data_IF_982238176709
#
_entry.id   IF_982238176709
#
_cell.length_a   1.000
_cell.length_b   1.000
_cell.length_c   1.000
_cell.angle_alpha   90.00
_cell.angle_beta   90.00
_cell.angle_gamma   90.00
#
_symmetry.space_group_name_H-M   'P 1'
#
loop_
_entity.id
_entity.type
_entity.pdbx_description
1 polymer ?
#
# COMPACT_ATOMS: atom_id res chain seq x y z
N UNK A 1 -62.26 -61.03 -24.30
CA UNK A 1 -61.57 -60.46 -22.83
C UNK A 1 -60.69 -58.98 -23.43
N UNK A 2 -61.31 -58.10 -22.76
CA UNK A 2 -60.52 -56.78 -22.86
C UNK A 2 -60.13 -56.38 -21.11
N UNK A 3 -58.63 -55.58 -21.05
CA UNK A 3 -58.90 -54.76 -20.41
C UNK A 3 -57.71 -53.65 -21.02
N UNK A 4 -57.22 -52.20 -20.30
CA UNK A 4 -58.18 -51.45 -21.05
C UNK A 4 -57.15 -49.78 -21.60
N UNK A 5 -57.91 -49.18 -21.72
CA UNK A 5 -57.20 -47.95 -21.97
C UNK A 5 -57.51 -46.75 -20.66
N UNK A 6 -56.20 -46.24 -20.57
CA UNK A 6 -56.62 -45.26 -19.36
C UNK A 6 -55.28 -45.06 -18.26
N UNK A 7 -54.28 -44.27 -18.69
CA UNK A 7 -54.07 -43.36 -17.60
C UNK A 7 -52.83 -42.31 -18.03
N UNK A 8 -53.32 -40.88 -17.70
CA UNK A 8 -52.82 -39.98 -18.19
C UNK A 8 -51.89 -39.55 -17.26
N UNK A 9 -49.99 -39.64 -18.10
CA UNK A 9 -49.19 -39.04 -17.43
C UNK A 9 -48.70 -37.86 -17.73
N UNK A 10 -48.90 -36.61 -16.75
CA UNK A 10 -48.56 -35.71 -16.95
C UNK A 10 -47.27 -35.32 -16.72
N UNK A 11 -46.59 -35.45 -17.98
CA UNK A 11 -45.18 -34.74 -18.31
C UNK A 11 -45.06 -33.08 -18.80
N UNK A 12 -44.84 -32.49 -17.52
CA UNK A 12 -44.37 -31.16 -17.21
C UNK A 12 -43.00 -31.54 -17.83
N UNK A 13 -42.52 -30.76 -18.87
CA UNK A 13 -41.56 -30.70 -18.84
C UNK A 13 -41.59 -28.82 -19.16
N UNK A 14 -41.47 -28.35 -18.28
CA UNK A 14 -41.18 -26.78 -17.77
C UNK A 14 -39.64 -26.93 -17.59
N UNK A 15 -39.18 -26.71 -18.87
CA UNK A 15 -37.56 -26.40 -19.27
C UNK A 15 -37.71 -25.24 -18.40
N UNK A 16 -37.10 -25.70 -16.50
CA UNK A 16 -36.25 -24.65 -16.12
C UNK A 16 -35.07 -24.79 -16.85
N UNK A 17 -34.83 -23.33 -17.22
CA UNK A 17 -34.01 -22.74 -17.67
C UNK A 17 -33.00 -22.44 -16.48
N UNK A 18 -32.07 -23.61 -16.05
CA UNK A 18 -31.29 -23.98 -15.15
C UNK A 18 -30.51 -22.52 -15.79
N UNK A 19 -30.67 -21.54 -15.11
CA UNK A 19 -29.64 -19.91 -15.32
C UNK A 19 -28.52 -20.64 -14.84
N UNK A 20 -27.69 -21.19 -15.63
CA UNK A 20 -26.22 -21.95 -15.27
C UNK A 20 -25.50 -20.02 -14.48
N UNK A 21 -25.43 -20.36 -13.37
CA UNK A 21 -24.34 -19.40 -12.77
C UNK A 21 -23.24 -19.26 -13.90
N UNK A 22 -22.71 -18.53 -14.42
CA UNK A 22 -21.61 -18.37 -14.65
C UNK A 22 -20.64 -18.47 -13.21
N UNK A 23 -20.16 -19.86 -12.93
CA UNK A 23 -19.47 -19.77 -11.94
C UNK A 23 -18.65 -20.22 -12.42
N UNK A 24 -17.87 -18.76 -13.28
CA UNK A 24 -16.22 -18.75 -13.55
C UNK A 24 -15.85 -18.55 -12.29
N UNK A 25 -15.12 -20.10 -11.55
CA UNK A 25 -14.30 -19.87 -10.71
C UNK A 25 -13.52 -18.61 -9.85
N UNK A 26 -13.92 -18.20 -8.74
CA UNK A 26 -12.92 -16.80 -8.97
C UNK A 26 -11.57 -17.17 -8.53
N UNK A 27 -11.15 -16.40 -9.14
CA UNK A 27 -9.58 -16.48 -8.82
C UNK A 27 -8.57 -15.29 -7.99
N UNK A 28 -9.52 -15.01 -7.20
CA UNK A 28 -9.28 -14.13 -5.85
C UNK A 28 -8.94 -15.17 -4.64
N UNK A 29 -8.08 -14.39 -3.61
CA UNK A 29 -7.62 -14.58 -2.90
C UNK A 29 -8.61 -15.03 -1.38
N UNK A 30 -8.63 -14.20 -0.63
CA UNK A 30 -9.89 -13.62 0.39
C UNK A 30 -10.78 -13.21 -0.56
N UNK A 31 -12.17 -13.60 -0.82
CA UNK A 31 -12.91 -12.86 -1.54
C UNK A 31 -14.24 -13.09 -0.40
N UNK A 32 -14.95 -12.03 0.11
CA UNK A 32 -16.36 -11.96 0.39
C UNK A 32 -17.00 -11.43 -0.14
N UNK A 33 -19.03 -11.40 0.50
CA UNK A 33 -19.94 -10.56 -0.17
C UNK A 33 -19.98 -9.35 0.43
N UNK A 34 -19.84 -9.38 1.87
CA UNK A 34 -19.73 -8.11 2.97
C UNK A 34 -18.22 -8.20 3.73
N UNK A 35 -18.63 -7.92 4.64
CA UNK A 35 -17.04 -7.97 5.48
C UNK A 35 -15.92 -8.63 5.84
N UNK A 36 -14.89 -8.22 5.38
CA UNK A 36 -13.56 -9.29 5.94
C UNK A 36 -12.59 -8.75 6.67
N UNK A 37 -12.54 -9.25 7.83
CA UNK A 37 -12.26 -9.10 8.91
C UNK A 37 -11.33 -9.99 9.42
N UNK A 38 -9.80 -9.38 9.15
CA UNK A 38 -8.57 -10.30 9.64
C UNK A 38 -8.29 -9.98 10.91
N UNK A 39 -7.90 -10.46 11.62
CA UNK A 39 -7.22 -10.02 12.84
C UNK A 39 -5.75 -10.29 13.74
N UNK A 40 -5.09 -11.32 13.07
CA UNK A 40 -4.06 -11.17 12.59
C UNK A 40 -3.38 -12.75 11.79
N UNK A 41 -2.38 -12.90 11.53
CA UNK A 41 -1.56 -13.80 10.57
C UNK A 41 -0.82 -13.48 9.93
N UNK A 42 0.09 -14.54 9.27
CA UNK A 42 0.56 -13.97 8.07
C UNK A 42 0.06 -14.74 7.06
N UNK A 43 -0.22 -14.47 5.40
CA UNK A 43 -0.79 -14.77 4.42
C UNK A 43 0.30 -14.48 3.51
N UNK A 44 0.29 -15.84 2.66
CA UNK A 44 0.83 -15.55 1.32
C UNK A 44 -0.08 -15.74 0.08
N UNK A 45 -0.76 -15.26 -0.98
CA UNK A 45 -1.73 -14.87 -1.28
C UNK A 45 -1.32 -15.17 -3.00
N UNK A 46 -1.00 -15.88 -4.09
CA UNK A 46 -0.91 -15.68 -5.05
C UNK A 46 -2.41 -16.07 -5.82
N UNK A 47 -2.81 -15.10 -6.40
CA UNK A 47 -4.43 -14.92 -7.50
C UNK A 47 -3.96 -14.57 -8.68
N UNK A 48 -4.91 -15.27 -9.47
CA UNK A 48 -4.94 -14.76 -11.21
C UNK A 48 -5.97 -13.37 -11.07
N UNK A 49 -6.64 -13.12 -10.04
CA UNK A 49 -7.53 -11.67 -9.92
C UNK A 49 -7.16 -10.89 -8.41
N UNK A 50 -8.02 -10.53 -7.87
CA UNK A 50 -7.62 -9.41 -6.45
C UNK A 50 -7.25 -10.34 -5.31
N UNK A 51 -6.33 -10.55 -4.68
CA UNK A 51 -5.86 -11.13 -3.33
C UNK A 51 -6.63 -10.64 -2.24
N UNK A 52 -7.26 -9.71 -2.06
CA UNK A 52 -7.82 -9.09 -1.54
C UNK A 52 -9.09 -8.90 -2.04
N UNK A 53 -10.51 -9.37 -1.49
CA UNK A 53 -11.67 -8.36 -2.26
C UNK A 53 -12.64 -8.84 -1.59
N UNK A 54 -13.50 -7.72 -1.13
CA UNK A 54 -14.87 -7.81 -0.18
C UNK A 54 -16.00 -6.58 -1.22
N UNK A 55 -16.71 -6.98 -1.16
CA UNK A 55 -18.14 -6.45 -1.87
C UNK A 55 -18.80 -4.85 -0.79
N UNK A 56 -17.93 -4.84 0.49
CA UNK A 56 -17.82 -3.83 1.29
C UNK A 56 -16.42 -3.51 2.15
N UNK A 57 -16.10 -3.92 2.99
CA UNK A 57 -14.93 -3.38 3.39
C UNK A 57 -14.41 -4.70 3.99
N UNK A 58 -13.01 -4.76 4.10
CA UNK A 58 -11.71 -5.75 4.97
C UNK A 58 -11.42 -4.78 5.91
N UNK A 59 -11.24 -5.10 6.93
CA UNK A 59 -10.53 -4.65 8.32
C UNK A 59 -9.16 -5.63 8.36
N UNK A 60 -8.33 -5.57 8.24
CA UNK A 60 -7.14 -6.14 8.52
C UNK A 60 -6.67 -5.30 10.07
N UNK A 61 -7.12 -5.93 10.74
CA UNK A 61 -6.51 -5.74 12.35
C UNK A 61 -5.12 -5.58 12.68
N UNK A 62 -4.57 -6.68 12.24
CA UNK A 62 -3.03 -6.92 12.45
C UNK A 62 -2.68 -8.24 11.56
N UNK A 63 -1.39 -8.50 11.21
CA UNK A 63 -1.01 -9.77 10.36
C UNK A 63 0.01 -9.31 9.46
N UNK A 64 0.84 -9.97 8.38
CA UNK A 64 1.57 -9.65 7.13
C UNK A 64 1.27 -10.31 5.93
N UNK A 65 1.00 -9.74 4.66
CA UNK A 65 0.53 -10.57 4.01
C UNK A 65 1.59 -9.78 3.01
N UNK A 66 1.97 -11.09 1.96
CA UNK A 66 2.47 -11.12 1.13
C UNK A 66 1.29 -11.44 -0.46
N UNK A 67 1.33 -10.50 -0.92
CA UNK A 67 0.04 -10.72 -2.20
C UNK A 67 1.01 -10.30 -3.51
N UNK A 68 0.18 -11.25 -4.39
CA UNK A 68 0.85 -11.11 -5.72
C UNK A 68 -0.75 -11.51 -6.58
N UNK A 69 -1.00 -10.79 -7.67
CA UNK A 69 -1.69 -11.01 -8.54
C UNK A 69 -1.76 -10.69 -9.69
N UNK A 70 -2.28 -11.20 -10.79
CA UNK A 70 -1.87 -11.61 -12.29
C UNK A 70 -2.48 -10.48 -13.19
N UNK A 71 -1.53 -10.48 -14.31
CA UNK A 71 -1.62 -9.77 -15.83
C UNK A 71 -2.08 -8.39 -15.93
N UNK A 72 -3.46 -8.12 -14.78
CA UNK A 72 -3.93 -6.68 -14.97
C UNK A 72 -4.56 -6.27 -13.50
N UNK A 73 -4.30 -6.70 -12.80
CA UNK A 73 -4.51 -6.62 -11.28
C UNK A 73 -4.50 -5.29 -10.93
N UNK A 74 -5.54 -5.16 -10.12
CA UNK A 74 -5.96 -3.72 -9.48
C UNK A 74 -5.75 -3.74 -7.84
N UNK A 75 -4.75 -2.96 -7.31
CA UNK A 75 -4.70 -2.72 -5.88
C UNK A 75 -5.56 -1.83 -5.17
N UNK A 76 -6.76 -1.68 -4.87
CA UNK A 76 -7.15 -0.62 -3.78
C UNK A 76 -7.22 -0.80 -2.66
N UNK A 77 -6.84 -0.01 -1.71
CA UNK A 77 -6.87 0.35 -0.35
C UNK A 77 -7.57 1.26 0.28
N UNK A 78 -8.78 1.25 0.78
CA UNK A 78 -10.06 2.28 0.79
C UNK A 78 -9.69 2.73 2.56
N UNK A 79 -9.32 1.60 3.40
CA UNK A 79 -9.21 1.37 5.03
C UNK A 79 -8.21 0.54 5.40
N UNK A 80 -8.35 0.44 6.86
CA UNK A 80 -7.67 -0.40 7.60
C UNK A 80 -6.25 0.01 8.02
N UNK A 81 -5.81 -1.24 8.88
CA UNK A 81 -4.30 -0.75 9.03
C UNK A 81 -3.38 -2.15 8.66
N UNK A 82 -2.71 -1.48 7.61
CA UNK A 82 -1.75 -2.61 6.95
C UNK A 82 -0.48 -2.21 7.36
N UNK A 83 0.13 -3.55 8.10
CA UNK A 83 1.98 -3.37 8.32
C UNK A 83 2.54 -4.40 7.51
N UNK A 84 3.70 -4.25 6.83
CA UNK A 84 4.52 -5.32 6.16
C UNK A 84 5.60 -5.05 6.57
N UNK A 85 6.03 -6.51 7.55
CA UNK A 85 7.32 -6.79 7.24
C UNK A 85 8.29 -6.94 6.23
N UNK A 86 8.77 -6.82 5.42
CA UNK A 86 9.08 -7.28 3.70
C UNK A 86 10.48 -7.69 3.93
N UNK A 87 10.89 -8.85 3.27
CA UNK A 87 11.85 -9.59 2.84
C UNK A 87 11.99 -9.51 1.73
N UNK A 88 11.46 -9.20 0.82
CA UNK A 88 11.41 -9.32 -1.01
C UNK A 88 10.60 -7.59 -0.72
N UNK A 89 9.77 -7.45 -2.12
CA UNK A 89 8.52 -6.35 -2.24
C UNK A 89 8.04 -6.02 -1.39
N UNK A 90 7.78 -5.09 -0.97
CA UNK A 90 6.58 -4.65 0.50
C UNK A 90 5.56 -4.78 -0.40
N UNK A 91 5.01 -3.92 -0.87
CA UNK A 91 3.89 -3.52 -1.89
C UNK A 91 4.10 -3.85 -3.20
N UNK A 92 3.79 -5.24 -3.93
CA UNK A 92 4.05 -5.08 -5.52
C UNK A 92 2.38 -5.85 -5.91
N UNK A 93 2.47 -4.89 -7.41
CA UNK A 93 1.25 -4.57 -7.67
C UNK A 93 2.25 -4.69 -9.61
N UNK A 94 1.56 -5.84 -10.11
CA UNK A 94 2.01 -5.69 -11.50
C UNK A 94 1.15 -5.00 -12.34
N UNK A 95 0.00 -4.03 -11.60
CA UNK A 95 -0.57 -2.70 -12.77
C UNK A 95 -0.82 -2.00 -11.36
N UNK A 96 -1.91 -1.44 -11.50
CA UNK A 96 -1.93 0.49 -10.77
C UNK A 96 -2.66 0.00 -9.47
N UNK A 97 -2.22 1.02 -8.09
CA UNK A 97 -2.39 1.25 -6.91
C UNK A 97 -2.97 2.52 -6.48
N UNK A 98 -3.83 2.04 -6.22
CA UNK A 98 -4.93 3.15 -5.75
C UNK A 98 -5.54 3.22 -3.98
N UNK A 99 -4.98 4.26 -3.62
CA UNK A 99 -5.20 4.30 -2.09
C UNK A 99 -5.89 5.75 -1.60
N UNK A 100 -7.03 5.49 -1.32
CA UNK A 100 -8.15 6.74 -0.70
C UNK A 100 -8.13 6.85 1.09
N UNK A 101 -7.38 5.37 1.63
CA UNK A 101 -8.09 5.47 2.83
C UNK A 101 -6.70 4.85 3.62
N UNK A 102 -7.05 4.94 5.11
CA UNK A 102 -6.40 4.02 5.91
C UNK A 102 -4.97 4.40 6.41
N UNK A 103 -3.99 2.93 6.57
CA UNK A 103 -2.62 3.51 7.55
C UNK A 103 -2.33 2.36 6.87
N UNK A 104 -0.89 2.12 5.76
CA UNK A 104 -0.09 1.63 5.19
C UNK A 104 0.97 1.69 5.77
N UNK A 105 2.12 1.26 6.20
CA UNK A 105 3.13 0.98 6.52
C UNK A 105 3.87 -0.21 6.34
N UNK A 106 5.07 0.03 5.41
CA UNK A 106 5.95 -1.26 4.92
C UNK A 106 7.53 -0.68 5.67
N UNK A 107 7.92 -2.01 6.32
CA UNK A 107 9.31 -1.91 6.62
C UNK A 107 10.30 -2.77 5.88
N UNK A 108 11.42 -2.42 5.18
CA UNK A 108 12.20 -3.06 4.27
C UNK A 108 11.60 -3.04 2.74
N UNK A 109 11.77 -3.82 2.05
CA UNK A 109 13.03 -4.76 2.19
C UNK A 109 14.20 -3.66 2.34
N UNK A 110 15.40 -4.88 2.67
CA UNK A 110 16.53 -3.92 3.25
C UNK A 110 17.43 -4.01 1.88
N UNK A 111 17.49 -4.90 1.17
CA UNK A 111 18.39 -5.31 -0.06
C UNK A 111 18.24 -4.40 -1.53
N UNK A 112 19.33 -4.03 -2.13
CA UNK A 112 19.09 -4.01 -3.48
C UNK A 112 18.28 -4.25 -4.84
N UNK A 113 17.88 -5.78 -4.24
CA UNK A 113 17.01 -6.12 -5.44
C UNK A 113 15.12 -5.93 -5.31
N UNK A 114 14.98 -5.32 -4.21
CA UNK A 114 13.55 -5.40 -4.34
C UNK A 114 13.15 -3.95 -3.73
N UNK A 115 11.83 -3.22 -3.82
CA UNK A 115 11.40 -1.99 -3.57
C UNK A 115 10.09 -2.33 -2.05
N UNK A 116 10.58 -0.57 -1.17
CA UNK A 116 9.37 -0.90 -0.05
C UNK A 116 7.70 -0.52 -1.45
N UNK A 117 8.10 -0.08 -2.39
CA UNK A 117 6.68 -0.05 -2.89
C UNK A 117 7.65 -0.24 -4.54
N UNK A 118 6.76 -1.82 -5.57
CA UNK A 118 7.08 -1.72 -6.53
C UNK A 118 5.81 -2.56 -7.37
N UNK A 119 5.78 -1.31 -8.48
CA UNK A 119 4.37 -1.22 -9.44
C UNK A 119 4.88 -1.01 -10.43
N UNK A 120 3.96 -1.28 -11.51
CA UNK A 120 4.52 -1.71 -12.86
C UNK A 120 3.76 -0.34 -13.62
N UNK A 121 2.44 0.13 -13.39
CA UNK A 121 1.37 1.83 -13.71
C UNK A 121 1.94 2.73 -12.87
N UNK A 122 0.93 2.76 -11.99
CA UNK A 122 0.54 4.02 -11.39
C UNK A 122 0.07 3.76 -9.63
N UNK A 123 1.01 4.65 -9.20
CA UNK A 123 0.32 4.43 -7.50
C UNK A 123 -0.62 6.01 -7.20
N UNK A 124 -1.56 5.87 -7.79
CA UNK A 124 -2.76 6.98 -6.78
C UNK A 124 -3.42 7.23 -5.51
N UNK A 125 -2.76 8.12 -4.70
CA UNK A 125 -2.70 8.23 -3.33
C UNK A 125 -3.91 9.91 -3.26
N UNK A 126 -4.49 9.36 -2.60
CA UNK A 126 -6.26 10.70 -2.43
C UNK A 126 -6.53 10.67 -0.87
N UNK A 127 -6.03 9.70 0.07
CA UNK A 127 -6.83 9.89 1.49
C UNK A 127 -5.28 8.79 2.37
N UNK A 128 -5.47 8.40 3.60
CA UNK A 128 -4.84 7.66 3.96
C UNK A 128 -3.20 8.15 4.67
N UNK A 129 -2.82 6.87 5.35
CA UNK A 129 -1.32 7.59 5.53
C UNK A 129 -0.44 6.66 5.07
N UNK A 130 0.37 6.99 4.04
CA UNK A 130 1.59 5.94 3.89
C UNK A 130 2.68 6.32 3.99
N UNK A 131 3.41 5.08 4.90
CA UNK A 131 4.82 5.03 5.31
C UNK A 131 5.34 3.94 4.51
N UNK A 132 6.40 3.67 3.44
CA UNK A 132 6.70 2.89 3.03
C UNK A 132 8.50 3.07 3.24
N UNK A 133 9.10 2.08 4.39
CA UNK A 133 10.66 2.29 4.33
C UNK A 133 11.23 1.17 3.70
N UNK A 134 12.18 1.30 2.95
CA UNK A 134 13.28 0.55 2.13
C UNK A 134 14.45 1.05 1.92
N UNK A 135 15.05 -0.14 0.92
CA UNK A 135 16.08 0.08 0.17
C UNK A 135 15.71 0.98 -0.87
N UNK A 136 17.26 1.93 -1.16
CA UNK A 136 17.59 3.08 -2.05
C UNK A 136 17.50 2.63 -3.40
N UNK A 137 17.62 1.20 -3.94
CA UNK A 137 17.77 0.50 -5.03
C UNK A 137 17.17 0.76 -5.94
N UNK A 138 15.67 0.21 -5.53
CA UNK A 138 14.28 0.32 -6.29
C UNK A 138 13.64 1.05 -5.55
N UNK A 139 13.97 2.24 -5.05
CA UNK A 139 12.79 2.80 -4.64
C UNK A 139 11.82 3.70 -5.40
N UNK A 140 10.13 3.41 -5.42
CA UNK A 140 9.52 4.42 -5.95
C UNK A 140 8.62 5.09 -5.28
N UNK A 141 7.51 5.97 -5.58
CA UNK A 141 7.25 6.69 -4.75
C UNK A 141 5.78 6.61 -5.19
N UNK A 142 4.36 7.57 -4.52
CA UNK A 142 3.26 7.30 -5.38
C UNK A 142 3.90 8.22 -6.49
N UNK A 143 2.31 8.15 -7.83
CA UNK A 143 2.61 8.94 -8.95
C UNK A 143 2.27 10.44 -8.45
N UNK A 144 3.13 11.35 -9.21
CA UNK A 144 2.69 12.64 -9.18
C UNK A 144 1.60 13.52 -9.73
N UNK A 145 0.61 12.86 -9.90
CA UNK A 145 -0.82 12.99 -10.64
C UNK A 145 -1.78 12.58 -9.34
N UNK A 146 -1.30 12.13 -8.19
CA UNK A 146 -1.98 11.93 -6.58
C UNK A 146 -2.17 13.65 -6.73
N UNK A 147 -3.53 13.54 -5.42
CA UNK A 147 -4.53 14.04 -5.01
C UNK A 147 -4.00 14.84 -3.64
N UNK A 148 -3.23 13.91 -2.38
CA UNK A 148 -2.50 13.88 -1.60
C UNK A 148 -0.94 14.10 -1.66
N UNK A 149 -0.44 14.85 -1.11
CA UNK A 149 0.99 14.89 -0.91
C UNK A 149 1.89 14.03 -0.41
N UNK A 150 3.02 13.15 -1.30
CA UNK A 150 3.60 12.51 -0.84
C UNK A 150 5.59 13.02 -0.44
N UNK A 151 6.01 12.53 0.53
CA UNK A 151 7.59 13.25 0.45
C UNK A 151 8.65 11.99 -0.09
N UNK A 152 9.53 11.71 -0.77
CA UNK A 152 10.36 10.58 -1.11
C UNK A 152 11.64 11.22 0.17
N UNK A 153 12.07 10.74 0.95
CA UNK A 153 13.01 11.14 1.45
C UNK A 153 14.64 10.20 1.54
N UNK A 154 15.41 10.30 0.90
CA UNK A 154 16.66 8.99 1.16
C UNK A 154 17.92 9.89 1.54
N UNK A 155 18.51 8.96 2.78
CA UNK A 155 19.16 8.81 3.62
C UNK A 155 20.70 8.54 2.27
N UNK A 156 21.76 9.29 3.00
CA UNK A 156 23.25 9.30 2.11
C UNK A 156 23.74 7.42 2.51
N UNK A 157 23.04 7.14 3.61
CA UNK A 157 23.42 5.88 3.96
C UNK A 157 22.01 4.73 4.76
N UNK A 158 22.49 3.85 4.88
CA UNK A 158 21.71 3.25 5.33
C UNK A 158 21.28 3.14 7.15
N UNK A 159 19.85 3.28 7.86
CA UNK A 159 20.15 3.71 8.85
C UNK A 159 18.56 3.56 9.66
N UNK A 160 18.92 3.19 11.09
CA UNK A 160 17.70 2.57 11.69
C UNK A 160 16.71 3.31 12.39
N UNK A 161 17.50 4.74 12.45
CA UNK A 161 16.51 6.20 12.94
C UNK A 161 15.48 6.51 12.86
N UNK A 162 14.49 7.27 14.13
CA UNK A 162 13.13 7.15 13.68
C UNK A 162 12.91 8.73 12.47
N UNK A 163 12.06 9.26 12.33
CA UNK A 163 12.20 10.18 11.86
C UNK A 163 10.65 10.95 12.33
N UNK A 164 10.29 11.97 11.77
CA UNK A 164 8.95 12.80 12.33
C UNK A 164 8.58 14.02 11.45
N UNK A 165 7.60 14.35 11.29
CA UNK A 165 7.01 15.77 10.45
C UNK A 165 6.31 15.94 11.17
N UNK A 166 6.66 17.41 11.30
CA UNK A 166 5.61 18.43 11.90
C UNK A 166 5.33 19.85 10.76
N UNK A 167 4.56 20.55 10.91
CA UNK A 167 4.05 21.63 10.12
C UNK A 167 4.66 22.86 10.49
N UNK A 168 4.26 24.14 10.03
CA UNK A 168 5.14 25.73 10.33
C UNK A 168 4.79 26.20 11.78
N UNK A 169 3.78 25.31 11.92
CA UNK A 169 3.54 25.97 13.60
C UNK A 169 4.15 25.18 14.90
N UNK A 170 4.99 23.69 14.02
CA UNK A 170 5.29 23.00 15.06
C UNK A 170 4.26 21.93 15.52
N UNK A 171 2.82 21.70 14.95
CA UNK A 171 2.09 20.78 15.31
C UNK A 171 2.80 19.41 14.39
N UNK A 172 2.79 18.43 15.39
CA UNK A 172 2.95 16.99 15.28
C UNK A 172 1.72 16.30 14.06
N UNK A 173 2.29 16.44 12.87
CA UNK A 173 2.23 15.09 11.79
C UNK A 173 1.73 13.80 12.04
N UNK A 174 3.48 13.17 11.83
CA UNK A 174 3.71 12.17 12.56
C UNK A 174 4.88 11.82 12.88
N UNK A 175 5.20 10.83 13.42
CA UNK A 175 6.48 10.22 13.26
C UNK A 175 6.20 8.53 12.52
N UNK A 176 7.90 8.11 13.19
CA UNK A 176 7.98 6.66 12.74
C UNK A 176 9.07 6.15 13.02
N UNK A 177 8.72 4.87 14.09
CA UNK A 177 9.94 4.17 14.41
C UNK A 177 10.07 2.92 13.93
N UNK A 178 11.56 2.93 12.80
CA UNK A 178 11.34 1.75 11.77
C UNK A 178 11.69 0.08 12.94
N UNK A 179 11.27 -0.86 12.10
CA UNK A 179 11.89 -1.94 12.59
C UNK A 179 12.76 -2.68 12.32
N UNK A 180 13.03 -2.14 10.70
CA UNK A 180 14.23 -2.32 9.52
C UNK A 180 15.50 -1.31 9.48
N UNK A 181 16.78 -1.57 9.40
CA UNK A 181 17.29 -0.14 8.47
C UNK A 181 16.45 -0.13 7.09
N UNK A 182 16.90 1.50 6.65
CA UNK A 182 15.99 1.49 5.08
C UNK A 182 16.98 3.10 5.43
N UNK A 183 17.06 3.01 3.51
CA UNK A 183 18.05 4.26 3.16
C UNK A 183 16.95 4.85 1.99
N UNK A 184 15.75 4.79 2.18
CA UNK A 184 14.42 5.83 1.58
C UNK A 184 13.44 5.24 2.25
N UNK A 185 12.54 6.40 2.69
CA UNK A 185 11.01 6.18 3.03
C UNK A 185 10.50 7.30 2.21
N UNK A 186 9.14 6.95 1.83
CA UNK A 186 8.05 7.57 1.55
C UNK A 186 7.26 7.60 2.42
N UNK A 187 6.92 8.77 2.80
CA UNK A 187 5.60 9.25 3.49
C UNK A 187 4.49 10.44 2.94
N UNK A 188 2.89 9.83 3.41
CA UNK A 188 2.38 10.48 2.95
C UNK A 188 1.38 11.06 4.53
N UNK A 189 0.54 11.77 4.09
CA UNK A 189 -0.78 11.83 5.12
C UNK A 189 -1.70 13.01 4.63
N UNK A 190 -3.26 12.57 5.26
CA UNK A 190 -4.06 13.70 4.82
C UNK A 190 -4.11 14.99 5.18
N UNK A 191 -2.91 15.08 6.13
CA UNK A 191 -2.41 16.42 7.35
C UNK A 191 -1.22 17.30 6.12
N UNK A 192 -0.93 16.76 5.31
CA UNK A 192 -0.18 17.48 4.12
C UNK A 192 -0.73 17.94 2.86
N UNK A 193 -0.85 19.24 3.01
CA UNK A 193 -1.12 20.31 1.67
C UNK A 193 0.14 20.77 1.07
N UNK A 194 -0.15 21.09 -0.05
CA UNK A 194 0.21 21.57 -1.22
C UNK A 194 0.38 23.09 -0.59
N UNK A 195 1.57 24.32 -0.85
CA UNK A 195 2.08 25.61 -0.65
C UNK A 195 1.80 25.37 0.98
N UNK A 196 1.54 24.60 1.73
CA UNK A 196 2.40 24.78 3.28
C UNK A 196 3.87 24.40 3.26
N UNK A 197 4.48 24.82 4.90
CA UNK A 197 5.54 24.58 4.82
C UNK A 197 5.28 23.27 5.95
N UNK A 198 6.35 22.59 5.97
CA UNK A 198 6.73 21.23 6.86
C UNK A 198 8.21 20.98 7.38
N UNK A 199 8.58 20.39 8.42
CA UNK A 199 9.65 20.34 8.80
C UNK A 199 9.59 18.74 8.79
N UNK A 200 10.94 18.40 8.73
CA UNK A 200 11.32 16.76 8.35
C UNK A 200 12.50 16.89 9.33
N UNK A 201 11.94 15.90 10.55
CA UNK A 201 12.82 15.84 11.19
C UNK A 201 13.79 14.12 11.16
N UNK A 202 15.04 14.11 11.01
CA UNK A 202 15.86 13.42 11.39
C UNK A 202 17.01 13.10 12.97
N UNK A 203 17.54 12.42 12.81
CA UNK A 203 18.02 12.15 14.18
C UNK A 203 17.16 12.58 15.17
N UNK A 204 16.41 11.79 15.08
CA UNK A 204 14.96 12.32 16.46
C UNK A 204 14.91 11.72 17.63
N UNK A 205 15.15 12.72 18.82
CA UNK A 205 14.64 12.13 19.76
C UNK A 205 12.85 12.24 20.28
N UNK A 206 12.12 11.42 20.00
CA UNK A 206 10.91 10.97 20.15
C UNK A 206 9.97 10.30 20.39
N UNK A 207 9.63 11.01 21.84
CA UNK A 207 8.70 10.63 22.99
C UNK A 207 7.18 10.23 22.08
N UNK A 208 6.56 9.38 22.32
CA UNK A 208 4.87 8.76 21.74
C UNK A 208 4.93 7.41 21.83
N UNK A 209 3.63 7.10 22.14
CA UNK A 209 2.89 5.63 21.55
C UNK A 209 3.40 5.27 19.92
N UNK A 210 4.15 4.12 19.91
CA UNK A 210 4.19 3.70 18.77
C UNK A 210 3.07 2.43 18.41
N UNK A 211 2.54 2.83 17.51
CA UNK A 211 1.53 1.77 16.43
C UNK A 211 1.81 1.13 15.22
N UNK A 212 2.37 -0.24 15.57
CA UNK A 212 3.17 -0.66 14.57
C UNK A 212 4.20 0.50 13.96
N UNK A 213 4.84 0.80 14.47
CA UNK A 213 5.98 1.48 14.29
C UNK A 213 5.52 3.53 13.64
N UNK A 214 3.87 3.69 13.82
CA UNK A 214 3.78 4.68 13.46
C UNK A 214 3.31 5.28 14.93
N UNK A 215 3.39 6.69 14.75
CA UNK A 215 3.32 7.40 16.18
C UNK A 215 2.72 9.22 15.80
N UNK A 216 0.87 8.85 16.01
CA UNK A 216 0.42 9.88 15.77
C UNK A 216 0.29 11.62 16.25
N UNK A 217 0.87 11.40 17.58
CA UNK A 217 1.25 12.57 18.67
C UNK A 217 2.58 11.99 19.35
N UNK A 218 3.36 12.98 19.35
CA UNK A 218 4.60 12.48 19.85
C UNK A 218 5.55 13.92 20.25
N UNK A 219 6.25 14.05 20.89
CA UNK A 219 7.19 15.06 21.66
C UNK A 219 8.27 14.56 20.76
N UNK A 220 8.51 16.46 20.67
CA UNK A 220 10.41 16.23 19.62
C UNK A 220 10.69 16.82 20.51
N UNK A 221 12.08 16.02 21.63
CA UNK A 221 12.84 16.62 22.19
C UNK A 221 14.25 17.27 21.27
N UNK A 222 14.68 16.56 20.90
CA UNK A 222 16.02 17.19 19.43
C UNK A 222 15.95 16.48 18.51
N UNK A 223 16.18 17.13 17.20
CA UNK A 223 15.94 16.45 16.19
C UNK A 223 17.06 17.69 14.87
N UNK A 224 17.29 16.54 13.80
CA UNK A 224 18.16 17.98 12.55
C UNK A 224 16.94 18.03 11.64
N UNK A 225 16.71 19.23 11.30
CA UNK A 225 15.56 19.75 10.50
C UNK A 225 15.40 19.98 9.52
N UNK A 226 14.59 19.70 8.26
CA UNK A 226 14.54 20.58 7.43
C UNK A 226 13.53 21.03 6.95
N UNK A 227 13.31 22.57 6.79
CA UNK A 227 12.14 23.04 6.41
C UNK A 227 12.14 23.16 4.69
N UNK A 228 11.17 22.93 4.52
CA UNK A 228 10.45 22.69 3.19
C UNK A 228 8.93 23.07 2.69
N UNK A 229 8.62 24.19 1.43
CA UNK A 229 6.96 24.26 1.31
C UNK A 229 7.03 23.23 0.12
N UNK A 230 5.80 22.47 0.44
CA UNK A 230 5.47 21.20 -0.56
C UNK A 230 4.57 22.33 -2.11
N UNK A 231 5.34 22.30 -2.94
CA UNK A 231 5.22 23.05 -3.97
C UNK A 231 4.22 21.79 -5.20
N UNK A 232 4.16 20.57 -5.02
CA UNK A 232 4.02 19.88 -5.72
C UNK A 232 3.20 18.83 -4.67
N UNK A 233 2.35 17.83 -5.37
CA UNK A 233 2.21 16.51 -4.72
C UNK A 233 2.96 15.01 -4.38
N UNK A 234 4.54 15.71 -4.95
CA UNK A 234 5.55 14.92 -4.45
C UNK A 234 6.75 15.52 -4.58
N UNK A 235 7.96 15.37 -3.28
CA UNK A 235 8.82 16.42 -3.13
C UNK A 235 9.63 15.06 -3.15
N UNK A 236 10.87 15.50 -3.67
CA UNK A 236 12.06 14.57 -3.21
C UNK A 236 12.87 15.26 -2.22
N UNK A 237 13.49 14.85 -1.34
CA UNK A 237 13.89 15.09 -0.06
C UNK A 237 15.65 14.00 0.23
N UNK A 238 16.66 14.82 0.32
CA UNK A 238 17.94 14.56 0.72
C UNK A 238 18.64 15.06 2.12
N UNK A 239 18.93 14.92 2.69
CA UNK A 239 20.12 15.25 4.06
C UNK A 239 20.48 16.59 3.70
N UNK A 240 20.65 16.92 2.22
CA UNK A 240 20.96 18.34 1.69
C UNK A 240 19.48 19.53 1.12
N UNK A 241 18.60 18.64 1.97
CA UNK A 241 16.88 19.61 1.37
C UNK A 241 16.26 18.85 0.15
N UNK A 242 15.82 19.82 -0.01
CA UNK A 242 14.68 19.49 -1.61
C UNK A 242 15.78 19.08 -2.76
N UNK A 243 15.40 18.27 -3.58
CA UNK A 243 15.90 17.81 -4.53
C UNK A 243 15.56 17.58 -5.64
N UNK A 244 15.83 18.33 -6.92
CA UNK A 244 15.02 19.10 -8.00
C UNK A 244 15.04 18.10 -9.16
N UNK A 245 16.09 16.72 -8.93
CA UNK A 245 15.79 15.31 -9.78
C UNK A 245 15.42 14.10 -8.75
N UNK A 246 14.29 13.94 -9.73
CA UNK A 246 13.91 12.28 -9.08
C UNK A 246 14.65 11.57 -8.41
N UNK A 247 14.57 11.44 -7.08
CA UNK A 247 15.15 10.09 -6.50
C UNK A 247 15.76 8.47 -6.87
N UNK A 248 14.45 8.58 -7.97
CA UNK A 248 13.52 7.15 -8.89
C UNK A 248 14.60 6.96 -10.15
N UNK A 249 15.22 7.83 -10.73
CA UNK A 249 15.35 8.01 -11.95
C UNK A 249 16.80 7.75 -12.27
N UNK A 250 17.62 6.29 -12.00
CA UNK A 250 18.72 6.16 -12.20
C UNK A 250 18.46 4.88 -12.89
N UNK A 251 17.74 5.10 -14.40
CA UNK A 251 17.82 4.11 -15.73
C UNK A 251 17.18 2.81 -15.67
N UNK A 252 16.59 2.47 -16.63
CA UNK A 252 16.02 1.35 -16.74
C UNK A 252 15.48 0.38 -16.06
N UNK A 253 13.84 0.56 -16.32
CA UNK A 253 13.21 -1.00 -15.88
C UNK A 253 11.73 -0.72 -15.83
N UNK A 254 11.16 0.08 -16.86
CA UNK A 254 9.87 -1.06 -17.29
C UNK A 254 10.94 -2.42 -17.82
N UNK A 255 10.14 -2.86 -16.60
CA UNK A 255 10.64 -4.48 -16.23
C UNK A 255 10.49 -5.50 -17.47
N UNK A 256 11.25 -5.42 -18.72
CA UNK A 256 11.27 -6.28 -20.13
C UNK A 256 9.98 -7.60 -19.02
N UNK A 257 8.94 -7.77 -19.81
CA UNK A 257 8.28 -8.87 -19.04
C UNK A 257 8.44 -10.25 -19.05
N UNK A 258 8.77 -9.88 -16.97
CA UNK A 258 8.48 -11.36 -16.82
C UNK A 258 7.33 -12.24 -17.39
N UNK A 259 7.12 -13.16 -17.18
CA UNK A 259 6.45 -14.08 -17.43
C UNK A 259 5.90 -14.16 -16.31
N UNK A 260 4.74 -14.17 -15.93
CA UNK A 260 4.24 -14.47 -14.38
C UNK A 260 4.71 -15.82 -14.05
N UNK A 261 5.15 -16.28 -12.76
CA UNK A 261 5.51 -16.99 -12.00
C UNK A 261 4.29 -17.28 -11.37
#
# INVERSE_FOLDING_TARGET
MAPPEGMQGNTTDDETVDETSDDTPSTKGLKAEKDTVIASGTFNINTLDDALHSNKDIQIVNGTFILSSGETGYLAIHGGDITIDASGDGIDSNSTIEMTGGTVIVNGPIDGGNGALDYDETFHISGGILIAAGSSAMAQSPSDDSSQPSIIYQFDQPTTESISLTDDSGQFILGFTPTKSYQTIVVSSPLLETDKTVTWHTTVDLDGEAVNGLITNGVITTSTELNFTLTDTLTYLTPSGVSSTPLTESGFGRRPNRPAQ
#
